data_IF_914555492821
#
_entry.id   IF_914555492821
#
_cell.length_a   1.000
_cell.length_b   1.000
_cell.length_c   1.000
_cell.angle_alpha   90.00
_cell.angle_beta   90.00
_cell.angle_gamma   90.00
#
_symmetry.space_group_name_H-M   'P 1'
#
loop_
_entity.id
_entity.type
_entity.pdbx_description
1 polymer ?
#
# COMPACT_ATOMS: atom_id res chain seq x y z
N UNK A 1 9.64 0.84 -19.82
CA UNK A 1 9.62 1.91 -18.36
C UNK A 1 9.08 0.69 -16.82
N UNK A 2 10.32 0.36 -16.32
CA UNK A 2 9.95 -0.51 -15.24
C UNK A 2 8.73 0.13 -14.34
N UNK A 3 7.73 -0.88 -13.65
CA UNK A 3 6.96 -0.67 -13.35
C UNK A 3 7.35 -0.39 -11.56
N UNK A 4 7.87 0.68 -11.18
CA UNK A 4 8.02 0.08 -9.60
C UNK A 4 7.18 1.43 -9.07
N UNK A 5 6.07 0.53 -8.71
CA UNK A 5 5.34 1.11 -7.81
C UNK A 5 5.20 0.89 -6.23
N UNK A 6 4.91 2.27 -5.42
CA UNK A 6 5.68 2.51 -4.10
C UNK A 6 4.40 2.25 -2.71
N UNK A 7 4.33 1.28 -2.16
CA UNK A 7 3.45 1.78 -0.58
C UNK A 7 4.41 1.89 0.27
N UNK A 8 3.41 2.79 0.78
CA UNK A 8 3.66 3.80 1.92
C UNK A 8 2.93 3.29 3.68
N UNK A 9 3.14 2.78 4.50
CA UNK A 9 2.42 2.72 5.50
C UNK A 9 2.47 3.73 6.30
N UNK A 10 1.00 4.17 7.07
CA UNK A 10 1.42 5.15 7.72
C UNK A 10 1.23 4.47 9.25
N UNK A 11 2.31 5.40 9.89
CA UNK A 11 2.57 5.50 11.31
C UNK A 11 2.08 6.43 11.81
N UNK A 12 1.90 6.59 13.48
CA UNK A 12 1.66 7.45 14.40
C UNK A 12 2.31 7.71 15.52
N UNK A 13 3.47 8.56 15.98
CA UNK A 13 3.89 8.66 17.01
C UNK A 13 2.87 8.79 18.01
N UNK A 14 4.06 7.80 18.96
CA UNK A 14 3.57 7.81 20.59
C UNK A 14 4.41 8.99 21.72
N UNK A 15 4.04 9.11 22.42
CA UNK A 15 4.81 9.60 23.63
C UNK A 15 5.98 8.40 23.83
N UNK A 16 6.91 8.81 23.95
CA UNK A 16 8.63 8.76 23.92
C UNK A 16 8.94 8.01 24.82
N UNK A 17 9.03 6.33 25.33
CA UNK A 17 9.39 5.45 26.21
C UNK A 17 10.67 5.48 26.41
N UNK A 18 11.60 5.55 27.97
CA UNK A 18 12.78 5.56 28.29
C UNK A 18 13.69 6.34 26.93
N UNK A 19 13.38 7.73 26.83
CA UNK A 19 13.90 8.47 25.70
C UNK A 19 14.05 8.50 24.14
N UNK A 20 13.30 7.49 24.26
CA UNK A 20 13.33 6.72 22.45
C UNK A 20 11.92 7.38 21.93
N UNK A 21 11.95 7.05 20.67
CA UNK A 21 10.80 7.53 19.37
C UNK A 21 10.20 6.56 19.69
N UNK A 22 8.77 5.91 20.15
CA UNK A 22 7.81 4.71 19.76
C UNK A 22 6.71 5.40 18.61
N UNK A 23 7.24 4.53 17.84
CA UNK A 23 6.24 4.82 16.80
C UNK A 23 4.73 3.51 16.65
N UNK A 24 3.98 3.34 16.25
CA UNK A 24 2.75 2.73 15.79
C UNK A 24 2.24 2.42 14.35
N UNK A 25 1.82 1.17 14.05
CA UNK A 25 1.85 1.24 12.58
C UNK A 25 -0.21 1.40 12.92
N UNK A 26 -0.63 2.27 11.77
CA UNK A 26 -1.98 2.58 12.15
C UNK A 26 -2.87 1.58 11.49
N UNK A 27 -2.21 0.92 10.50
CA UNK A 27 -2.45 -0.41 10.23
C UNK A 27 -3.54 0.33 8.14
N UNK A 28 -2.98 2.22 7.90
CA UNK A 28 -3.40 2.62 6.95
C UNK A 28 -2.02 2.30 6.07
N UNK A 29 -2.26 2.62 4.32
CA UNK A 29 -1.35 2.76 3.51
C UNK A 29 -2.22 3.02 2.49
N UNK A 30 -1.14 4.01 1.62
CA UNK A 30 -1.19 4.28 0.36
C UNK A 30 -0.42 3.83 -0.93
N UNK A 31 -0.80 3.15 -1.73
CA UNK A 31 0.13 3.08 -3.13
C UNK A 31 0.60 4.17 -4.11
N UNK A 32 1.46 4.59 -4.54
CA UNK A 32 1.59 5.43 -6.01
C UNK A 32 2.25 4.23 -7.02
N UNK A 33 2.06 5.02 -7.97
CA UNK A 33 2.85 3.86 -9.15
C UNK A 33 2.84 5.22 -10.00
N UNK A 34 3.97 5.34 -11.05
CA UNK A 34 4.57 6.41 -12.38
C UNK A 34 3.32 6.06 -13.32
N UNK A 35 2.49 4.64 -13.46
CA UNK A 35 1.56 4.62 -14.24
C UNK A 35 0.53 5.55 -14.05
N UNK A 36 -0.05 6.25 -13.54
CA UNK A 36 -1.08 7.22 -12.96
C UNK A 36 -2.01 6.68 -11.73
N UNK A 37 -1.44 5.39 -11.12
CA UNK A 37 -2.37 4.74 -9.87
C UNK A 37 -1.50 5.32 -8.43
N UNK A 38 -2.68 6.12 -8.23
CA UNK A 38 -3.06 6.55 -6.68
C UNK A 38 -4.06 5.88 -5.84
N UNK A 39 -3.83 5.31 -5.06
CA UNK A 39 -4.90 5.08 -4.23
C UNK A 39 -5.64 5.85 -2.50
N UNK A 40 -4.76 6.95 -2.34
CA UNK A 40 -4.66 7.50 -1.19
C UNK A 40 -4.87 6.95 -0.03
N UNK A 41 -4.90 6.96 1.05
CA UNK A 41 -4.72 6.63 2.45
C UNK A 41 -6.15 6.01 2.56
N UNK A 42 -5.57 4.15 3.06
CA UNK A 42 -6.53 3.56 2.69
C UNK A 42 -6.01 2.44 3.73
N UNK A 43 -7.30 1.14 4.03
CA UNK A 43 -6.76 0.41 5.00
C UNK A 43 -5.31 -0.81 4.00
N UNK A 44 -4.60 -1.05 4.69
CA UNK A 44 -3.07 -1.56 4.49
C UNK A 44 -3.25 -3.03 3.22
N UNK A 45 -4.57 -3.60 3.69
CA UNK A 45 -4.85 -4.57 3.29
C UNK A 45 -5.34 -4.19 1.79
N UNK A 46 -6.07 -3.25 1.57
CA UNK A 46 -6.94 -2.75 0.51
C UNK A 46 -5.85 -1.98 -0.46
N UNK A 47 -4.47 -1.54 0.36
CA UNK A 47 -3.77 -0.39 -0.49
C UNK A 47 -2.82 -2.22 -1.01
N UNK A 48 -2.48 -3.13 -0.35
CA UNK A 48 -1.59 -4.16 -0.82
C UNK A 48 -2.53 -5.47 -1.91
N UNK A 49 -3.62 -5.51 -1.64
CA UNK A 49 -4.66 -6.03 -2.41
C UNK A 49 -4.06 -5.18 -4.08
N UNK A 50 -4.41 -3.98 -4.15
CA UNK A 50 -5.14 -2.88 -5.52
C UNK A 50 -2.88 -2.89 -6.07
N UNK A 51 -2.08 -3.26 -4.71
CA UNK A 51 -0.88 -3.46 -5.43
C UNK A 51 -0.10 -4.90 -6.38
N UNK A 52 -1.34 -5.57 -5.52
CA UNK A 52 -0.88 -7.11 -6.19
C UNK A 52 -2.03 -7.25 -7.87
N UNK A 53 -2.97 -6.49 -7.50
CA UNK A 53 -3.76 -6.28 -8.81
C UNK A 53 -2.94 -5.89 -9.69
N UNK A 54 -2.65 -4.32 -9.63
CA UNK A 54 -1.88 -3.43 -10.35
C UNK A 54 -0.62 -4.09 -10.78
N UNK A 55 0.13 -4.90 -10.39
CA UNK A 55 1.49 -5.63 -10.93
C UNK A 55 1.07 -6.89 -11.25
N UNK A 56 -0.03 -7.46 -10.88
CA UNK A 56 -0.72 -8.62 -11.35
C UNK A 56 -0.93 -8.50 -12.77
N UNK A 57 -1.44 -7.81 -13.39
CA UNK A 57 -2.30 -7.38 -15.00
C UNK A 57 -0.97 -6.90 -15.66
N UNK A 58 -0.06 -7.34 -15.09
CA UNK A 58 1.70 -7.16 -15.64
C UNK A 58 1.85 -8.42 -16.68
N UNK A 59 1.01 -9.58 -17.20
CA UNK A 59 1.08 -10.73 -17.74
C UNK A 59 -0.78 -10.80 -17.70
N UNK A 60 -1.08 -10.16 -19.22
CA UNK A 60 -2.65 -11.27 -19.63
C UNK A 60 -3.60 -10.86 -19.28
N UNK A 61 -4.59 -10.89 -19.65
CA UNK A 61 -6.63 -10.65 -19.28
C UNK A 61 -6.89 -11.62 -18.17
N UNK A 62 -7.76 -11.69 -17.49
CA UNK A 62 -8.52 -12.49 -17.13
C UNK A 62 -8.00 -12.78 -15.73
N UNK A 63 -9.06 -13.06 -14.48
CA UNK A 63 -10.24 -13.08 -14.12
C UNK A 63 -10.91 -12.79 -12.66
N UNK A 64 -11.85 -11.99 -12.81
CA UNK A 64 -12.91 -12.03 -11.84
C UNK A 64 -13.08 -13.52 -11.47
N UNK A 65 -13.31 -14.01 -10.13
CA UNK A 65 -14.24 -14.85 -10.18
C UNK A 65 -14.23 -14.67 -8.34
N UNK A 66 -15.16 -14.00 -7.97
CA UNK A 66 -16.37 -14.31 -6.65
C UNK A 66 -16.53 -15.63 -6.76
N UNK A 67 -16.34 -16.60 -5.83
CA UNK A 67 -17.39 -17.55 -5.47
C UNK A 67 -17.42 -17.54 -3.63
#
# INVERSE_FOLDING_TARGET
>A
MQRSAVIETEIRDLPPEDGWRVVEKTGRASVTCPCGLSTGLVAATDALRTLQEHMGHGQGRTALAMV
#
